data_IF_333831593374
#
_entry.id   IF_333831593374
#
_cell.length_a   1.000
_cell.length_b   1.000
_cell.length_c   1.000
_cell.angle_alpha   90.00
_cell.angle_beta   90.00
_cell.angle_gamma   90.00
#
_symmetry.space_group_name_H-M   'P 1'
#
loop_
_entity.id
_entity.type
_entity.pdbx_description
1 polymer ?
#
# COMPACT_ATOMS: atom_id res chain seq x y z
N UNK A 1 12.54 -2.83 -18.25
CA UNK A 1 13.15 -1.62 -17.61
C UNK A 1 13.12 -2.04 -16.03
N UNK A 2 14.08 -1.28 -15.67
CA UNK A 2 13.86 -1.02 -14.26
C UNK A 2 12.54 -0.24 -13.37
N UNK A 3 12.72 -0.09 -12.23
CA UNK A 3 11.50 0.25 -11.59
C UNK A 3 12.77 1.57 -11.33
N UNK A 4 12.27 2.75 -11.21
CA UNK A 4 12.57 3.87 -10.63
C UNK A 4 11.73 4.98 -10.30
N UNK A 5 11.68 5.96 -9.24
CA UNK A 5 10.35 6.77 -8.85
C UNK A 5 8.85 5.87 -8.92
N UNK A 6 9.02 5.04 -8.34
CA UNK A 6 7.80 4.31 -8.34
C UNK A 6 7.27 4.09 -6.97
N UNK A 7 5.91 4.33 -6.68
CA UNK A 7 5.63 4.10 -5.40
C UNK A 7 4.57 3.11 -4.99
N UNK A 8 3.99 2.81 -3.90
CA UNK A 8 3.02 1.86 -3.78
C UNK A 8 1.94 3.09 -3.14
N UNK A 9 0.71 3.45 -3.41
CA UNK A 9 -0.52 4.64 -3.11
C UNK A 9 -1.11 3.44 -2.68
N UNK A 10 -2.02 4.11 -1.01
CA UNK A 10 -3.05 3.61 -0.82
C UNK A 10 -4.59 3.64 -1.05
N UNK A 11 -4.96 2.62 -1.08
CA UNK A 11 -6.75 2.32 -1.81
C UNK A 11 -7.83 2.38 -1.08
N UNK A 12 -8.61 2.99 -1.46
CA UNK A 12 -10.08 3.25 -0.16
C UNK A 12 -10.06 1.86 0.17
N UNK A 13 -10.99 2.01 1.51
CA UNK A 13 -11.01 2.60 2.81
C UNK A 13 -10.00 3.72 2.81
N UNK A 14 -9.63 5.13 3.43
CA UNK A 14 -9.18 6.01 3.24
C UNK A 14 -8.95 6.13 5.14
N UNK A 15 -10.79 6.15 5.32
CA UNK A 15 -10.94 6.77 6.85
C UNK A 15 -12.56 6.18 7.32
N UNK A 16 -12.68 6.05 8.59
CA UNK A 16 -13.47 5.50 9.10
C UNK A 16 -13.11 4.72 10.71
N UNK A 17 -13.95 4.55 10.89
CA UNK A 17 -13.29 4.16 12.83
C UNK A 17 -12.57 2.74 12.99
N UNK A 18 -13.20 1.89 12.18
CA UNK A 18 -11.95 0.45 11.56
C UNK A 18 -10.81 0.27 10.75
N UNK A 19 -10.37 2.05 10.33
CA UNK A 19 -9.88 2.20 9.50
C UNK A 19 -8.23 2.15 9.90
N UNK A 20 -6.72 1.63 9.27
CA UNK A 20 -6.03 1.54 9.81
C UNK A 20 -4.95 2.79 9.06
N UNK A 21 -4.52 3.81 10.12
CA UNK A 21 -4.02 4.74 9.27
C UNK A 21 -2.16 4.35 8.86
N UNK A 22 -2.16 4.89 7.67
CA UNK A 22 -0.94 4.67 7.32
C UNK A 22 -0.47 5.89 6.15
N UNK A 23 0.34 5.95 5.63
CA UNK A 23 0.89 6.89 4.87
C UNK A 23 0.31 6.76 3.41
N UNK A 24 0.11 7.70 3.11
CA UNK A 24 -1.29 7.89 1.44
C UNK A 24 -0.03 7.15 0.62
N UNK A 25 1.18 7.17 0.55
CA UNK A 25 1.92 6.55 -0.25
C UNK A 25 3.48 5.70 0.37
N UNK A 26 3.76 4.67 -0.57
CA UNK A 26 5.22 4.27 0.27
C UNK A 26 6.20 4.15 -0.91
N UNK A 27 7.41 4.93 -0.95
CA UNK A 27 8.33 4.46 -1.93
C UNK A 27 8.57 2.94 -2.30
N UNK A 28 8.90 2.96 -3.55
CA UNK A 28 9.28 1.40 -3.59
C UNK A 28 10.98 1.63 -3.99
N UNK A 29 11.72 0.62 -3.59
CA UNK A 29 13.27 0.82 -3.54
C UNK A 29 13.40 0.53 -5.09
N UNK A 30 14.37 1.21 -5.71
CA UNK A 30 14.96 1.20 -7.80
C UNK A 30 15.11 -0.35 -7.96
N UNK A 31 14.91 -0.86 -8.69
CA UNK A 31 14.55 -1.97 -8.79
C UNK A 31 14.97 -2.50 -10.02
N UNK A 32 15.93 -3.81 -9.93
CA UNK A 32 16.38 -4.40 -11.79
C UNK A 32 15.18 -5.51 -12.31
N UNK A 33 14.86 -5.64 -13.64
CA UNK A 33 14.11 -6.40 -14.34
C UNK A 33 14.91 -7.81 -13.63
N UNK A 34 13.18 -8.77 -12.86
CA UNK A 34 13.73 -9.89 -12.67
C UNK A 34 14.01 -9.83 -11.04
N UNK A 35 14.77 -8.80 -10.22
CA UNK A 35 14.97 -8.68 -9.11
C UNK A 35 13.34 -8.63 -7.74
N UNK A 36 13.88 -9.03 -7.07
CA UNK A 36 12.71 -8.58 -5.41
C UNK A 36 13.01 -7.62 -4.78
N UNK A 37 11.91 -6.62 -4.93
CA UNK A 37 12.22 -5.34 -3.96
C UNK A 37 11.25 -5.65 -2.39
N UNK A 38 11.79 -5.36 -1.24
CA UNK A 38 11.08 -5.40 0.17
C UNK A 38 10.84 -3.84 0.39
N UNK A 39 9.14 -3.64 0.25
CA UNK A 39 8.79 -2.46 0.34
C UNK A 39 7.96 -2.33 2.58
N UNK A 40 8.00 -1.35 2.90
CA UNK A 40 8.20 -1.14 4.66
C UNK A 40 6.55 -0.36 4.65
N UNK A 41 5.88 -0.49 5.48
CA UNK A 41 4.53 0.29 5.55
C UNK A 41 4.36 0.32 7.38
N UNK A 42 4.83 1.53 7.85
CA UNK A 42 4.56 2.42 9.05
C UNK A 42 3.00 1.68 9.37
N UNK A 43 2.40 1.35 9.63
CA UNK A 43 0.53 0.93 10.06
C UNK A 43 0.42 1.16 11.44
N UNK A 44 -0.77 1.96 11.74
CA UNK A 44 -1.07 2.08 12.91
C UNK A 44 -2.63 1.62 13.29
N UNK A 45 -2.71 0.41 13.93
CA UNK A 45 -4.54 -0.34 14.20
C UNK A 45 -5.31 0.50 14.60
N UNK A 46 -6.87 0.63 14.34
CA UNK A 46 -7.55 1.63 14.60
C UNK A 46 -8.12 0.78 16.56
N UNK A 47 -8.42 1.72 17.18
CA UNK A 47 -8.75 1.28 18.90
C UNK A 47 -9.87 0.07 19.07
N UNK A 48 -10.43 -0.02 17.67
CA UNK A 48 -11.97 -0.58 17.69
C UNK A 48 -11.70 -2.00 17.16
N UNK A 49 -11.89 -3.45 18.05
CA UNK A 49 -11.47 -5.08 16.96
C UNK A 49 -12.26 -5.15 16.12
N UNK A 50 -11.54 -5.74 14.97
CA UNK A 50 -12.05 -6.02 13.96
C UNK A 50 -10.87 -6.23 12.75
N UNK A 51 -10.95 -6.53 11.62
CA UNK A 51 -10.59 -6.56 10.51
C UNK A 51 -10.30 -5.56 9.57
N UNK A 52 -8.64 -4.44 9.43
CA UNK A 52 -8.61 -3.66 8.94
C UNK A 52 -8.06 -3.99 7.74
N UNK A 53 -8.34 -4.26 6.45
CA UNK A 53 -7.55 -4.49 5.26
C UNK A 53 -7.29 -3.27 4.97
N UNK A 54 -5.73 -2.85 4.06
CA UNK A 54 -5.23 -1.83 3.71
C UNK A 54 -4.77 -2.77 2.12
N UNK A 55 -5.42 -1.30 1.09
CA UNK A 55 -5.35 -1.89 -0.38
C UNK A 55 -4.19 -0.86 -0.85
N UNK A 56 -3.43 -1.61 -1.73
CA UNK A 56 -2.14 -0.59 -2.11
C UNK A 56 -2.11 -0.89 -3.94
N UNK A 57 -2.13 -0.01 -4.84
CA UNK A 57 -1.33 0.33 -6.05
C UNK A 57 -0.50 0.94 -6.93
N UNK A 58 0.39 0.53 -7.24
CA UNK A 58 1.65 1.28 -8.05
C UNK A 58 1.33 2.47 -8.73
N UNK A 59 1.57 3.51 -8.20
CA UNK A 59 2.01 4.63 -9.13
C UNK A 59 3.56 5.02 -9.52
N UNK A 60 3.54 6.10 -10.35
CA UNK A 60 4.57 6.52 -10.71
C UNK A 60 4.84 7.76 -9.78
N UNK A 61 6.13 8.70 -9.64
CA UNK A 61 5.94 10.03 -8.95
C UNK A 61 4.77 11.21 -9.19
N UNK A 62 4.04 11.01 -10.16
CA UNK A 62 2.89 12.09 -10.33
C UNK A 62 1.74 11.25 -10.18
N UNK A 63 1.78 10.03 -9.72
CA UNK A 63 0.27 9.39 -8.76
C UNK A 63 0.01 8.61 -10.50
N UNK A 64 0.45 8.52 -11.35
CA UNK A 64 -0.37 7.58 -12.27
C UNK A 64 -0.26 6.02 -12.44
N UNK A 65 -1.46 5.28 -12.17
CA UNK A 65 -1.44 3.83 -12.36
C UNK A 65 -0.60 3.17 -13.31
N UNK A 66 0.07 2.28 -12.68
CA UNK A 66 0.68 1.29 -13.24
C UNK A 66 0.03 -0.15 -13.29
N UNK A 67 -0.55 -0.46 -14.43
CA UNK A 67 -1.37 -1.71 -14.56
C UNK A 67 -3.29 -1.56 -13.76
N UNK A 68 -3.65 -0.39 -14.49
CA UNK A 68 -5.08 -0.15 -14.12
C UNK A 68 -5.65 -0.88 -14.07
N UNK A 69 -5.95 -2.05 -14.80
CA UNK A 69 -6.54 -3.27 -15.05
C UNK A 69 -6.55 -4.62 -14.09
N UNK A 70 -5.00 -4.47 -13.60
CA UNK A 70 -4.78 -5.09 -12.37
C UNK A 70 -5.68 -5.33 -11.11
N UNK A 71 -5.62 -6.74 -10.07
CA UNK A 71 -5.81 -6.30 -9.03
C UNK A 71 -4.56 -5.62 -8.62
N UNK A 72 -4.26 -4.81 -7.09
CA UNK A 72 -3.72 -4.23 -6.44
C UNK A 72 -3.07 -5.51 -5.52
N UNK A 73 -1.88 -5.09 -4.38
CA UNK A 73 -1.80 -5.95 -3.51
C UNK A 73 -2.42 -5.28 -2.32
N UNK A 74 -2.52 -6.61 -0.87
CA UNK A 74 -2.97 -5.68 0.34
C UNK A 74 -2.55 -6.35 1.52
N UNK A 75 -2.66 -6.07 2.44
CA UNK A 75 -2.47 -6.62 3.68
C UNK A 75 -3.66 -6.66 4.56
N UNK A 76 -3.77 -7.30 5.57
CA UNK A 76 -4.87 -6.92 6.76
C UNK A 76 -4.80 -7.76 7.72
N UNK A 77 -5.06 -6.34 8.97
CA UNK A 77 -4.86 -6.64 10.29
C UNK A 77 -6.33 -7.51 11.06
N UNK A 78 -5.74 -8.29 12.00
CA UNK A 78 -6.89 -8.13 12.72
C UNK A 78 -6.71 -7.27 14.47
N UNK A 79 -7.53 -6.65 14.50
CA UNK A 79 -7.56 -5.76 16.00
C UNK A 79 -8.49 -6.88 16.56
N UNK A 80 -7.29 -7.41 18.03
CA UNK A 80 -8.09 -8.49 18.84
C UNK A 80 -7.84 -7.47 20.64
N UNK A 81 -8.65 -7.92 21.08
CA UNK A 81 -8.63 -8.01 22.47
C UNK A 81 -7.89 -8.35 23.22
#
# INVERSE_FOLDING_TARGET
>A
MPWQDRYLARQAPLDGSGVCRTPPRVRVPDTAPGASALVSVTVEAPDVPGSCKVFWKMVDAGGTLYFPNRSGIFFDVQVTR
#
